data_IF_261508460367
#
_entry.id   IF_261508460367
#
_cell.length_a   1.000
_cell.length_b   1.000
_cell.length_c   1.000
_cell.angle_alpha   90.00
_cell.angle_beta   90.00
_cell.angle_gamma   90.00
#
_symmetry.space_group_name_H-M   'P 1'
#
loop_
_entity.id
_entity.type
_entity.pdbx_description
1 polymer ?
#
# COMPACT_ATOMS: atom_id res chain seq x y z
N UNK A 1 2.37 -7.29 -28.21
CA UNK A 1 3.27 -8.50 -28.21
C UNK A 1 3.35 -9.11 -27.30
N UNK A 2 2.12 -10.17 -27.06
CA UNK A 2 1.96 -11.33 -26.01
C UNK A 2 3.77 -11.55 -25.17
N UNK A 3 4.61 -11.92 -25.85
CA UNK A 3 5.91 -11.82 -24.97
C UNK A 3 5.99 -10.58 -24.23
N UNK A 4 6.05 -9.49 -24.18
CA UNK A 4 6.14 -8.20 -23.03
C UNK A 4 5.06 -8.38 -22.32
N UNK A 5 4.16 -8.75 -22.38
CA UNK A 5 3.16 -8.96 -20.97
C UNK A 5 3.56 -9.90 -20.32
N UNK A 6 4.44 -10.98 -20.77
CA UNK A 6 4.77 -11.92 -19.50
C UNK A 6 6.19 -11.61 -19.11
N UNK A 7 6.94 -10.77 -19.66
CA UNK A 7 8.37 -9.94 -18.77
C UNK A 7 7.90 -9.63 -17.82
N UNK A 8 9.34 -9.80 -16.70
CA UNK A 8 9.13 -9.02 -15.49
C UNK A 8 8.63 -7.74 -15.23
N UNK A 9 7.88 -7.10 -14.07
CA UNK A 9 7.08 -6.24 -13.83
C UNK A 9 8.94 -4.66 -14.36
N UNK A 10 10.04 -5.34 -13.82
CA UNK A 10 10.89 -4.35 -13.40
C UNK A 10 11.31 -4.60 -15.68
N UNK A 11 11.57 -5.39 -16.27
CA UNK A 11 11.68 -5.07 -17.60
C UNK A 11 10.70 -4.80 -18.27
N UNK A 12 9.65 -4.66 -17.74
CA UNK A 12 8.67 -3.85 -18.89
C UNK A 12 8.73 -2.30 -18.81
N UNK A 13 8.53 -2.28 -17.21
CA UNK A 13 9.36 -0.64 -16.84
C UNK A 13 10.23 -0.13 -17.52
N UNK A 14 11.89 -1.16 -17.35
CA UNK A 14 13.04 -0.77 -18.30
C UNK A 14 12.40 -0.37 -19.63
N UNK A 15 12.09 -1.35 -20.28
CA UNK A 15 11.67 -0.91 -22.35
C UNK A 15 10.47 0.23 -22.28
N UNK A 16 9.77 0.87 -21.14
CA UNK A 16 9.11 1.68 -21.32
C UNK A 16 9.81 3.18 -21.17
N UNK A 17 11.07 2.62 -19.88
CA UNK A 17 11.90 4.13 -20.11
C UNK A 17 13.17 3.61 -21.53
N UNK A 18 12.72 3.19 -22.57
CA UNK A 18 14.19 3.01 -23.27
C UNK A 18 14.67 2.51 -23.46
N UNK A 19 14.93 1.36 -22.70
CA UNK A 19 15.90 0.10 -22.96
C UNK A 19 15.76 -0.94 -23.75
N UNK A 20 16.24 -1.22 -24.78
CA UNK A 20 16.46 -2.03 -25.81
C UNK A 20 17.37 -3.52 -25.43
N UNK A 21 18.23 -3.16 -25.09
CA UNK A 21 19.28 -4.27 -24.73
C UNK A 21 19.52 -5.13 -23.77
N UNK A 22 19.39 -3.90 -22.75
CA UNK A 22 19.07 -5.00 -21.13
C UNK A 22 18.17 -4.91 -20.31
N UNK A 23 17.32 -5.45 -20.21
CA UNK A 23 15.92 -5.99 -19.23
C UNK A 23 16.27 -6.68 -18.64
N UNK A 24 15.94 -6.08 -16.96
CA UNK A 24 16.52 -6.60 -15.94
C UNK A 24 15.40 -7.74 -15.80
N UNK A 25 15.40 -9.00 -15.74
CA UNK A 25 14.67 -9.88 -15.89
C UNK A 25 14.35 -10.94 -14.34
N UNK A 26 15.71 -9.84 -13.31
CA UNK A 26 15.40 -10.60 -12.10
C UNK A 26 14.91 -9.65 -10.86
N UNK A 27 14.49 -9.74 -9.80
CA UNK A 27 14.28 -8.82 -8.86
C UNK A 27 15.69 -8.06 -8.90
N UNK A 28 16.82 -8.74 -8.74
CA UNK A 28 17.89 -7.97 -8.28
C UNK A 28 17.89 -7.20 -9.30
N UNK A 29 18.45 -7.48 -10.47
CA UNK A 29 18.83 -6.33 -11.59
C UNK A 29 17.78 -5.49 -11.94
N UNK A 30 16.69 -5.82 -11.32
CA UNK A 30 15.61 -5.27 -11.36
C UNK A 30 15.50 -3.64 -10.38
N UNK A 31 15.67 -4.09 -9.40
CA UNK A 31 16.18 -3.22 -8.37
C UNK A 31 17.74 -2.32 -8.69
N UNK A 32 18.61 -2.85 -9.17
CA UNK A 32 19.55 -2.41 -9.63
C UNK A 32 19.58 -0.93 -10.70
N UNK A 33 18.45 -1.71 -11.19
CA UNK A 33 18.31 -0.69 -12.73
C UNK A 33 17.22 0.25 -12.14
N UNK A 34 16.48 0.43 -11.46
CA UNK A 34 15.37 1.03 -10.86
C UNK A 34 16.35 2.31 -10.02
N UNK A 35 17.49 1.77 -9.10
CA UNK A 35 18.05 2.75 -8.39
C UNK A 35 18.56 3.87 -8.82
N UNK A 36 18.90 3.67 -10.43
CA UNK A 36 19.46 4.75 -11.08
C UNK A 36 18.42 6.27 -11.07
N UNK A 37 17.20 5.43 -11.12
CA UNK A 37 16.31 6.72 -11.23
C UNK A 37 15.14 6.96 -9.96
N UNK A 38 16.03 6.44 -8.84
CA UNK A 38 15.65 6.78 -7.42
C UNK A 38 17.07 7.73 -6.63
N UNK A 39 16.61 9.22 -6.96
CA UNK A 39 17.57 9.77 -6.34
C UNK A 39 17.82 9.87 -4.80
N UNK A 40 16.76 9.79 -4.04
CA UNK A 40 16.69 9.50 -3.07
C UNK A 40 15.94 8.12 -2.60
N UNK A 41 16.90 6.73 -2.26
CA UNK A 41 16.40 5.83 -1.95
C UNK A 41 15.99 5.94 -0.68
N UNK A 42 14.97 5.24 -0.85
CA UNK A 42 13.54 4.91 0.97
C UNK A 42 14.65 4.85 1.70
N UNK A 43 14.88 5.72 2.70
CA UNK A 43 15.63 5.09 4.04
C UNK A 43 15.25 4.02 4.45
N UNK A 44 16.51 2.82 4.64
CA UNK A 44 16.28 1.90 5.12
C UNK A 44 15.00 1.73 6.49
N UNK A 45 14.04 1.00 6.40
CA UNK A 45 13.78 0.71 7.63
C UNK A 45 14.02 0.66 8.59
N UNK A 46 15.28 1.31 9.61
CA UNK A 46 15.79 0.68 11.06
C UNK A 46 14.58 0.45 11.56
N UNK A 47 14.77 -1.20 11.73
CA UNK A 47 14.06 -2.22 12.84
C UNK A 47 13.34 -1.56 13.94
N UNK A 48 12.28 -1.54 14.15
CA UNK A 48 11.83 -0.46 14.98
C UNK A 48 12.26 -1.82 16.74
N UNK A 49 12.28 -0.73 17.53
CA UNK A 49 12.69 -1.81 19.34
C UNK A 49 10.93 -2.06 19.37
N UNK A 50 11.74 -3.31 19.67
CA UNK A 50 10.89 -4.36 20.46
C UNK A 50 9.66 -4.37 21.65
N UNK A 51 9.79 -3.40 22.43
CA UNK A 51 9.04 -2.67 22.87
C UNK A 51 8.24 -1.52 22.52
N UNK A 52 8.13 -1.15 21.07
CA UNK A 52 7.40 -0.12 20.70
C UNK A 52 6.03 -0.86 20.72
N UNK A 53 5.21 -0.02 21.12
CA UNK A 53 3.71 -0.12 21.69
C UNK A 53 3.13 -0.53 19.96
N UNK A 54 2.48 -1.54 19.91
CA UNK A 54 1.52 -1.48 18.68
C UNK A 54 0.50 -0.46 18.35
N UNK A 55 1.00 -0.34 16.70
CA UNK A 55 -0.30 0.47 16.14
C UNK A 55 -1.42 0.32 16.00
N UNK A 56 -1.39 -0.63 15.30
CA UNK A 56 -2.43 -1.38 15.13
C UNK A 56 -2.73 -3.28 15.53
N UNK A 57 -3.58 -3.61 15.99
CA UNK A 57 -4.08 -4.75 16.34
C UNK A 57 -5.66 -5.81 15.89
N UNK A 58 -4.88 -6.45 15.34
CA UNK A 58 -6.51 -7.22 14.85
C UNK A 58 -6.03 -8.64 15.95
N UNK A 59 -7.48 -8.72 16.94
CA UNK A 59 -7.70 -10.10 17.45
C UNK A 59 -8.72 -10.90 16.75
N UNK A 60 -8.81 -12.45 16.98
CA UNK A 60 -9.51 -13.13 16.58
C UNK A 60 -10.59 -12.83 15.64
N UNK A 61 -10.32 -12.13 14.40
CA UNK A 61 -10.64 -11.52 13.96
C UNK A 61 -11.54 -12.43 12.16
N UNK A 62 -13.06 -12.60 12.61
CA UNK A 62 -14.01 -13.26 11.46
C UNK A 62 -14.31 -12.73 10.44
N UNK A 63 -14.36 -12.67 9.09
CA UNK A 63 -14.94 -11.71 7.77
C UNK A 63 -15.75 -12.86 7.36
N UNK A 64 -16.71 -12.67 6.55
CA UNK A 64 -17.53 -13.03 5.77
C UNK A 64 -18.56 -12.27 4.69
N UNK A 65 -18.12 -11.90 3.43
CA UNK A 65 -19.05 -11.35 2.86
C UNK A 65 -20.70 -11.27 2.16
N UNK A 66 -21.41 -12.11 3.03
CA UNK A 66 -22.33 -12.53 2.76
C UNK A 66 -22.90 -13.29 3.98
N UNK A 67 -23.97 -13.15 4.83
CA UNK A 67 -24.80 -14.17 5.52
C UNK A 67 -25.15 -15.36 5.19
N UNK A 68 -24.86 -16.24 5.35
CA UNK A 68 -24.54 -17.79 5.19
C UNK A 68 -23.53 -18.25 4.21
N UNK A 69 -22.41 -17.21 4.05
CA UNK A 69 -20.93 -17.19 3.27
C UNK A 69 -20.17 -18.02 3.97
N UNK A 70 -18.96 -18.74 3.14
CA UNK A 70 -18.22 -19.13 4.09
C UNK A 70 -17.12 -18.00 4.18
N UNK A 71 -16.71 -18.51 5.68
CA UNK A 71 -15.72 -17.24 6.16
C UNK A 71 -14.46 -17.21 5.52
N UNK A 72 -14.16 -16.02 5.00
CA UNK A 72 -12.75 -15.57 4.53
C UNK A 72 -11.68 -15.21 5.21
N UNK A 73 -12.06 -14.69 6.19
CA UNK A 73 -11.08 -14.70 7.05
C UNK A 73 -11.64 -15.33 8.60
N UNK A 74 -10.72 -16.32 8.87
CA UNK A 74 -11.21 -17.08 10.15
C UNK A 74 -10.31 -17.26 11.23
N UNK A 75 -10.38 -16.42 12.61
CA UNK A 75 -9.59 -16.26 13.55
C UNK A 75 -8.70 -15.40 13.28
N UNK A 76 -8.41 -14.35 12.41
CA UNK A 76 -7.41 -13.60 11.76
C UNK A 76 -7.21 -12.66 13.02
N UNK A 77 -5.48 -13.01 13.55
CA UNK A 77 -4.99 -12.27 14.32
C UNK A 77 -3.51 -11.76 13.61
N UNK A 78 -3.29 -9.90 14.14
CA UNK A 78 -2.34 -9.58 13.60
C UNK A 78 -2.31 -8.45 14.40
N UNK A 79 -0.59 -8.13 14.62
CA UNK A 79 -0.05 -6.74 15.05
C UNK A 79 1.29 -6.35 14.49
N UNK A 80 0.81 -4.97 14.17
CA UNK A 80 1.63 -3.98 13.33
C UNK A 80 2.28 -3.09 14.14
N UNK A 81 3.59 -3.07 14.33
CA UNK A 81 4.28 -1.62 15.00
C UNK A 81 4.77 -0.87 14.12
N UNK A 82 4.97 0.70 14.74
CA UNK A 82 5.65 1.11 14.34
C UNK A 82 6.61 0.94 13.43
N UNK A 83 7.22 1.53 12.37
CA UNK A 83 8.45 1.47 11.41
C UNK A 83 8.81 -0.03 10.83
N UNK A 84 7.45 -0.64 11.04
CA UNK A 84 7.90 -2.36 10.34
C UNK A 84 7.25 -2.54 9.24
N UNK A 85 7.62 -3.04 8.10
CA UNK A 85 7.46 -3.45 6.79
C UNK A 85 6.56 -4.94 7.04
N UNK A 86 5.51 -5.36 6.63
CA UNK A 86 4.61 -6.34 6.41
C UNK A 86 4.68 -6.89 4.90
N UNK A 87 5.06 -7.75 4.75
CA UNK A 87 4.44 -8.31 2.83
C UNK A 87 3.21 -9.59 3.66
N UNK A 88 2.44 -9.31 3.12
CA UNK A 88 0.98 -10.73 3.22
C UNK A 88 1.22 -11.24 1.66
N UNK A 89 1.65 -12.67 1.91
CA UNK A 89 1.98 -13.27 1.02
C UNK A 89 0.59 -14.38 1.51
N UNK A 90 0.17 -14.76 0.12
CA UNK A 90 -0.34 -16.70 0.06
C UNK A 90 -1.17 -16.98 -1.61
N UNK A 91 -2.16 -17.58 -1.62
CA UNK A 91 -2.53 -18.06 -2.80
C UNK A 91 -3.57 -17.32 -3.05
N UNK A 92 -4.46 -17.32 -4.62
CA UNK A 92 -5.06 -16.04 -4.69
C UNK A 92 -6.62 -16.87 -3.97
N UNK A 93 -7.65 -15.86 -3.89
CA UNK A 93 -8.68 -16.32 -2.85
C UNK A 93 -7.87 -16.60 -1.37
N UNK A 94 -7.03 -16.80 -0.65
CA UNK A 94 -6.47 -16.74 0.50
C UNK A 94 -6.84 -15.67 1.51
N UNK A 95 -8.05 -14.46 0.82
CA UNK A 95 -8.30 -13.50 1.90
C UNK A 95 -7.36 -12.48 2.39
N UNK A 96 -6.37 -12.41 1.28
CA UNK A 96 -5.19 -10.93 1.24
C UNK A 96 -5.85 -9.64 1.26
N UNK A 97 -6.83 -9.60 0.05
CA UNK A 97 -7.36 -8.23 -0.25
C UNK A 97 -8.34 -8.42 0.85
N UNK A 98 -9.20 -9.04 1.43
CA UNK A 98 -10.27 -9.07 1.96
C UNK A 98 -9.58 -8.45 3.58
N UNK A 99 -8.26 -8.98 4.34
CA UNK A 99 -7.85 -8.85 5.72
C UNK A 99 -7.25 -7.26 5.18
N UNK A 100 -6.36 -6.59 3.77
CA UNK A 100 -6.35 -5.23 3.74
C UNK A 100 -7.05 -4.75 3.76
N UNK A 101 -8.42 -5.08 3.15
CA UNK A 101 -9.43 -4.18 3.66
C UNK A 101 -10.21 -3.70 5.12
N UNK A 102 -9.87 -4.83 5.98
CA UNK A 102 -10.32 -5.35 7.21
C UNK A 102 -9.40 -3.90 7.82
N UNK A 103 -7.79 -3.81 8.00
CA UNK A 103 -6.53 -3.06 7.87
C UNK A 103 -7.01 -1.70 7.81
N UNK A 104 -7.43 -1.41 6.43
CA UNK A 104 -7.15 -0.45 5.92
C UNK A 104 -8.81 0.27 6.52
N UNK A 105 -10.20 -0.26 7.43
CA UNK A 105 -10.95 0.21 7.74
C UNK A 105 -12.06 0.11 6.64
N UNK A 106 -12.01 -0.48 4.94
CA UNK A 106 -13.06 -0.75 4.49
C UNK A 106 -13.77 -1.64 4.25
N UNK A 107 -13.45 -2.82 5.47
CA UNK A 107 -14.37 -4.22 5.76
C UNK A 107 -14.35 -4.12 6.94
N UNK A 108 -15.36 -4.26 7.96
CA UNK A 108 -15.94 -4.55 9.15
C UNK A 108 -16.00 -5.79 9.73
N UNK A 109 -15.14 -6.45 10.67
CA UNK A 109 -15.27 -8.08 10.93
C UNK A 109 -16.74 -7.63 11.80
N UNK A 110 -17.34 -9.03 11.52
CA UNK A 110 -18.84 -9.78 11.89
C UNK A 110 -18.50 -10.26 13.36
N UNK A 111 -17.30 -10.58 13.83
CA UNK A 111 -16.51 -11.07 15.48
C UNK A 111 -15.09 -10.64 15.15
N UNK A 112 -14.38 -10.70 16.71
CA UNK A 112 -12.91 -10.05 17.04
C UNK A 112 -13.21 -8.77 17.12
N UNK A 113 -12.31 -8.32 17.48
CA UNK A 113 -11.37 -6.45 17.40
C UNK A 113 -10.62 -6.19 17.24
N UNK A 114 -10.89 -5.03 16.24
CA UNK A 114 -9.56 -3.76 16.14
C UNK A 114 -9.37 -3.38 16.82
N UNK A 115 -8.04 -2.91 17.28
CA UNK A 115 -7.59 -1.96 18.04
C UNK A 115 -6.37 -1.07 17.44
N UNK A 116 -6.94 0.65 17.42
CA UNK A 116 -5.87 1.55 16.95
C UNK A 116 -5.04 1.97 18.32
N UNK A 117 -3.82 2.11 18.04
CA UNK A 117 -3.29 2.91 19.69
C UNK A 117 -3.70 2.32 21.09
N UNK A 118 -3.74 1.12 20.94
CA UNK A 118 -4.12 0.27 22.16
C UNK A 118 -5.61 0.23 22.08
N UNK A 119 -6.48 1.35 21.70
CA UNK A 119 -7.76 1.74 21.71
C UNK A 119 -8.78 0.79 20.69
N UNK A 120 -9.82 0.11 21.72
CA UNK A 120 -10.48 -0.96 20.42
C UNK A 120 -11.55 0.21 19.65
N UNK A 121 -11.34 -0.01 18.33
CA UNK A 121 -12.02 0.60 17.49
C UNK A 121 -13.80 0.08 17.03
N UNK A 122 -14.45 0.84 17.20
CA UNK A 122 -15.85 0.57 16.81
C UNK A 122 -16.09 0.18 14.78
N UNK A 123 -15.34 1.01 14.43
CA UNK A 123 -14.82 1.61 13.05
C UNK A 123 -13.95 2.02 12.52
N UNK A 124 -12.73 1.55 12.06
CA UNK A 124 -11.42 2.95 11.22
C UNK A 124 -12.09 3.59 10.48
N UNK A 125 -11.34 4.94 10.65
CA UNK A 125 -11.69 6.22 9.89
C UNK A 125 -10.32 6.19 9.32
N UNK A 126 -10.11 5.91 7.59
CA UNK A 126 -9.13 6.19 7.03
C UNK A 126 -8.92 7.65 6.96
N UNK A 127 -7.84 8.07 6.88
CA UNK A 127 -7.07 9.59 6.44
C UNK A 127 -6.83 9.89 7.72
N UNK A 128 -8.16 10.11 8.59
CA UNK A 128 -8.09 10.42 10.26
C UNK A 128 -7.22 9.52 11.29
N UNK A 129 -7.21 8.33 11.17
CA UNK A 129 -6.42 7.47 11.67
C UNK A 129 -5.49 7.25 11.27
N UNK A 130 -4.70 8.29 10.58
CA UNK A 130 -3.29 8.02 9.84
C UNK A 130 -2.93 6.84 8.57
N UNK A 131 -4.55 6.20 8.40
CA UNK A 131 -3.98 4.97 7.69
C UNK A 131 -4.38 5.08 6.19
N UNK A 132 -4.15 5.07 5.12
CA UNK A 132 -4.09 5.24 3.79
C UNK A 132 -3.87 4.03 3.26
N UNK A 133 -4.45 3.81 1.94
CA UNK A 133 -4.66 2.02 1.12
C UNK A 133 -4.50 2.86 -0.38
N UNK A 134 -3.70 2.22 -1.03
CA UNK A 134 -3.53 2.49 -2.26
C UNK A 134 -3.91 1.17 -2.67
N UNK A 135 -5.38 1.09 -3.86
CA UNK A 135 -6.22 -0.02 -4.29
C UNK A 135 -5.65 -0.67 -5.84
N UNK A 136 -5.59 -1.70 -5.71
CA UNK A 136 -5.53 -2.67 -7.09
C UNK A 136 -5.09 -1.67 -8.37
N UNK A 137 -6.27 -1.16 -8.42
CA UNK A 137 -6.46 -0.13 -9.73
C UNK A 137 -6.14 1.31 -9.22
N UNK A 138 -5.17 2.09 -9.50
CA UNK A 138 -4.19 3.27 -8.81
C UNK A 138 -5.69 4.14 -9.31
N UNK A 139 -5.80 4.03 -10.99
CA UNK A 139 -7.12 4.83 -11.36
C UNK A 139 -8.04 5.38 -10.34
N UNK A 140 -8.39 4.56 -9.43
CA UNK A 140 -9.60 4.82 -8.44
C UNK A 140 -9.09 5.71 -7.36
N UNK A 141 -7.67 6.44 -7.59
CA UNK A 141 -7.62 7.29 -6.68
C UNK A 141 -7.33 8.82 -6.94
N UNK A 142 -7.20 9.03 -8.35
CA UNK A 142 -7.41 10.47 -9.15
C UNK A 142 -8.93 10.77 -9.27
N UNK A 143 -8.93 12.09 -8.56
CA UNK A 143 -9.93 13.15 -8.18
C UNK A 143 -10.41 13.99 -9.57
N UNK A 144 -9.18 13.90 -10.66
CA UNK A 144 -8.80 14.93 -11.94
C UNK A 144 -7.99 14.50 -12.71
N UNK A 145 -8.32 15.22 -14.05
CA UNK A 145 -7.29 14.67 -15.47
C UNK A 145 -5.68 14.90 -15.03
N UNK A 146 -5.30 16.22 -14.19
CA UNK A 146 -4.08 16.85 -14.37
C UNK A 146 -3.50 16.35 -12.99
N UNK A 147 -2.54 16.38 -12.56
CA UNK A 147 -1.35 16.18 -11.76
C UNK A 147 -1.34 17.09 -10.23
N UNK A 148 -1.59 18.65 -11.02
CA UNK A 148 -1.90 19.75 -10.26
C UNK A 148 -3.74 20.10 -10.02
N UNK A 149 -4.42 19.47 -10.66
CA UNK A 149 -5.80 19.53 -10.29
C UNK A 149 -6.30 18.30 -9.01
N UNK A 150 -5.39 17.31 -9.26
CA UNK A 150 -5.45 16.08 -8.55
C UNK A 150 -5.03 16.46 -6.83
N UNK A 151 -3.91 17.47 -7.05
CA UNK A 151 -3.11 18.44 -6.05
C UNK A 151 -4.11 18.88 -5.00
N UNK A 152 -4.29 19.60 -5.92
CA UNK A 152 -5.72 20.92 -5.61
C UNK A 152 -6.97 20.21 -4.89
N UNK A 153 -7.14 19.18 -4.93
CA UNK A 153 -8.37 18.95 -4.81
C UNK A 153 -8.63 17.71 -3.38
N UNK A 154 -6.97 17.45 -3.06
CA UNK A 154 -7.01 17.40 -1.75
C UNK A 154 -7.41 18.04 -0.50
N UNK A 155 -7.46 19.51 -0.70
CA UNK A 155 -7.96 20.25 -0.05
C UNK A 155 -6.60 20.77 1.10
N UNK A 156 -5.51 20.54 0.37
CA UNK A 156 -4.04 20.14 1.44
C UNK A 156 -3.65 22.02 1.55
N UNK A 157 -2.90 22.06 2.85
CA UNK A 157 -2.08 23.78 2.74
C UNK A 157 -1.07 23.16 1.40
N UNK A 158 -0.87 24.61 0.79
CA UNK A 158 -0.14 24.70 0.08
C UNK A 158 1.32 24.40 0.26
N UNK A 159 2.28 24.68 1.61
CA UNK A 159 3.50 24.12 2.10
C UNK A 159 3.62 23.03 1.97
N UNK A 160 2.31 21.85 2.64
CA UNK A 160 2.59 20.58 2.13
C UNK A 160 2.99 19.82 0.59
N UNK A 161 1.88 20.41 -0.39
CA UNK A 161 1.72 20.26 -1.37
C UNK A 161 3.28 20.32 -2.20
N UNK A 162 3.79 21.66 -1.20
CA UNK A 162 4.93 21.80 -2.33
C UNK A 162 6.16 21.05 -2.22
N UNK A 163 6.06 20.64 -0.47
CA UNK A 163 6.99 19.62 -0.19
C UNK A 163 6.62 18.30 -0.78
N UNK A 164 5.04 17.67 -0.91
CA UNK A 164 5.71 16.48 -1.49
C UNK A 164 5.57 16.42 -2.59
N UNK A 165 5.33 17.77 -3.85
CA UNK A 165 5.88 17.82 -5.46
C UNK A 165 7.53 17.82 -4.92
N UNK A 166 8.08 17.91 -4.47
CA UNK A 166 9.43 18.79 -4.09
C UNK A 166 10.00 17.18 -4.06
N UNK A 167 9.10 16.44 -2.70
CA UNK A 167 9.92 14.90 -2.27
C UNK A 167 9.96 14.33 -3.56
N UNK A 168 8.81 14.07 -3.94
CA UNK A 168 8.47 13.17 -5.00
C UNK A 168 8.63 13.62 -6.43
N UNK A 169 9.34 14.26 -6.60
CA UNK A 169 9.63 14.85 -7.83
C UNK A 169 8.84 14.77 -9.11
N UNK A 170 7.40 15.46 -8.81
CA UNK A 170 6.14 15.86 -9.37
C UNK A 170 5.98 16.89 -10.17
N UNK A 171 7.22 17.55 -9.97
CA UNK A 171 7.39 19.24 -10.76
C UNK A 171 6.96 19.09 -12.57
N UNK A 172 7.81 17.79 -13.01
CA UNK A 172 7.76 18.10 -14.58
C UNK A 172 6.03 17.65 -14.66
N UNK A 173 5.67 17.10 -13.67
CA UNK A 173 3.94 16.48 -14.37
C UNK A 173 2.89 17.42 -13.56
N UNK A 174 3.02 18.51 -13.11
CA UNK A 174 2.37 19.90 -13.10
C UNK A 174 1.78 20.87 -14.01
#
# INVERSE_FOLDING_TARGET
>A
HAIFSAMPTAARIAAALGETECLPLTVRAGRAYLGRFAPHPMPAAAPAPVDTPPVLTVRDGWFRYAQGSADVLRNFSLTLRPGELYALTGSNGSGKTTALGVLSGRLRLYRGSVYLDGKKQRALQPLRDGIAAVPQDPRTLFAADTVRADLASLGRDAALVDTVVRQMALAPLL
#
